data_IF_014535821710
#
_entry.id   IF_014535821710
#
_cell.length_a   1.000
_cell.length_b   1.000
_cell.length_c   1.000
_cell.angle_alpha   90.00
_cell.angle_beta   90.00
_cell.angle_gamma   90.00
#
_symmetry.space_group_name_H-M   'P 1'
#
loop_
_entity.id
_entity.type
_entity.pdbx_description
1 polymer ?
#
# COMPACT_ATOMS: atom_id res chain seq x y z
N UNK A 1 -3.46 -13.73 11.10
CA UNK A 1 -2.25 -13.68 10.61
C UNK A 1 -1.67 -14.66 9.70
N UNK A 2 -2.09 -15.06 8.61
CA UNK A 2 -1.28 -16.16 7.79
C UNK A 2 0.37 -16.41 8.12
N UNK A 3 0.42 -17.39 8.81
CA UNK A 3 2.09 -17.66 9.06
C UNK A 3 2.41 -17.98 7.59
N UNK A 4 3.72 -18.13 7.31
CA UNK A 4 4.86 -18.92 6.12
C UNK A 4 4.04 -19.99 5.50
N UNK A 5 4.05 -20.51 4.59
CA UNK A 5 3.45 -22.02 4.19
C UNK A 5 5.00 -22.65 4.43
N UNK A 6 5.09 -23.51 4.06
CA UNK A 6 6.13 -24.71 4.07
C UNK A 6 6.94 -24.11 2.46
N UNK A 7 6.01 -24.04 1.23
CA UNK A 7 6.25 -23.38 0.13
C UNK A 7 7.19 -22.33 0.31
N UNK A 8 6.56 -21.32 0.60
CA UNK A 8 6.91 -19.90 0.66
C UNK A 8 8.58 -20.01 1.92
N UNK A 9 8.42 -21.02 2.67
CA UNK A 9 9.86 -21.30 3.68
C UNK A 9 10.68 -21.64 2.51
N UNK A 10 10.26 -22.54 1.72
CA UNK A 10 11.55 -23.53 1.02
C UNK A 10 11.82 -22.45 -0.45
N UNK A 11 11.30 -21.71 -0.96
CA UNK A 11 11.54 -20.49 -1.98
C UNK A 11 12.48 -19.15 -1.10
N UNK A 12 11.82 -19.13 -0.07
CA UNK A 12 12.45 -17.98 0.49
C UNK A 12 14.49 -18.39 1.08
N UNK A 13 14.08 -19.75 1.43
CA UNK A 13 15.94 -20.28 2.00
C UNK A 13 16.87 -20.34 0.31
N UNK A 14 15.60 -20.70 -0.59
CA UNK A 14 16.65 -21.21 -2.43
C UNK A 14 16.98 -19.69 -2.44
N UNK A 15 16.07 -18.75 -2.59
CA UNK A 15 16.32 -17.20 -2.99
C UNK A 15 17.40 -16.52 -2.40
N UNK A 16 17.57 -16.99 -0.50
CA UNK A 16 18.97 -16.89 0.38
C UNK A 16 20.25 -17.59 -0.39
N UNK A 17 20.24 -18.41 -1.26
CA UNK A 17 21.54 -19.14 -1.70
C UNK A 17 21.56 -18.40 -2.79
N UNK A 18 21.14 -17.50 -3.36
CA UNK A 18 21.02 -17.12 -4.80
C UNK A 18 20.23 -17.57 -6.18
N UNK A 19 19.66 -18.82 -5.65
CA UNK A 19 18.41 -19.25 -6.63
C UNK A 19 17.43 -17.85 -7.15
N UNK A 20 17.94 -17.82 -8.54
CA UNK A 20 16.90 -16.67 -9.33
C UNK A 20 15.32 -17.02 -9.41
N UNK A 21 15.26 -18.07 -10.10
CA UNK A 21 13.95 -18.65 -10.02
C UNK A 21 12.96 -19.24 -8.79
N UNK A 22 13.73 -18.94 -7.21
CA UNK A 22 12.99 -19.29 -6.23
C UNK A 22 12.49 -17.70 -5.85
N UNK A 23 12.99 -17.14 -6.52
CA UNK A 23 13.00 -15.21 -6.43
C UNK A 23 11.09 -15.02 -7.71
N UNK A 24 11.66 -15.52 -9.05
CA UNK A 24 10.74 -15.12 -9.51
C UNK A 24 9.55 -15.77 -9.36
N UNK A 25 9.45 -17.17 -8.68
CA UNK A 25 7.76 -17.78 -7.86
C UNK A 25 7.51 -16.91 -7.35
N UNK A 26 8.50 -15.97 -6.23
CA UNK A 26 7.82 -15.43 -5.35
C UNK A 26 7.20 -14.20 -5.76
N UNK A 27 8.07 -13.59 -6.53
CA UNK A 27 7.61 -12.56 -7.55
C UNK A 27 6.17 -12.27 -8.29
N UNK A 28 5.81 -13.64 -8.80
CA UNK A 28 4.22 -14.11 -9.87
C UNK A 28 3.27 -14.71 -8.44
N UNK A 29 4.04 -14.79 -7.58
CA UNK A 29 2.77 -15.63 -6.47
C UNK A 29 2.30 -13.98 -5.90
N UNK A 30 3.02 -12.85 -5.30
CA UNK A 30 3.20 -11.95 -5.09
C UNK A 30 2.56 -10.50 -5.77
N UNK A 31 2.76 -10.68 -7.13
CA UNK A 31 3.14 -9.50 -7.70
C UNK A 31 1.51 -8.66 -7.62
N UNK A 32 0.79 -9.58 -8.50
CA UNK A 32 -1.12 -9.07 -8.82
C UNK A 32 -1.68 -8.54 -7.35
N UNK A 33 -1.08 -9.01 -5.82
CA UNK A 33 -1.55 -8.70 -4.82
C UNK A 33 -1.21 -7.37 -4.48
N UNK A 34 0.12 -7.23 -4.46
CA UNK A 34 0.89 -6.10 -4.24
C UNK A 34 0.30 -4.51 -5.23
N UNK A 35 0.21 -5.17 -6.10
CA UNK A 35 -0.45 -4.52 -7.63
C UNK A 35 -2.11 -3.22 -6.74
N UNK A 36 -2.73 -4.88 -6.89
CA UNK A 36 -3.92 -4.28 -5.96
C UNK A 36 -3.99 -3.70 -4.90
N UNK A 37 -2.97 -4.01 -3.92
CA UNK A 37 -2.88 -2.94 -2.80
C UNK A 37 -2.36 -1.58 -3.30
N UNK A 38 -1.57 -1.76 -4.28
CA UNK A 38 -0.51 0.01 -4.37
C UNK A 38 -1.56 0.62 -5.05
N UNK A 39 -2.40 0.13 -6.43
CA UNK A 39 -3.14 1.07 -7.28
C UNK A 39 -4.11 2.28 -6.67
N UNK A 40 -5.00 1.84 -5.68
CA UNK A 40 -5.29 3.21 -5.06
C UNK A 40 -4.91 4.08 -4.15
N UNK A 41 -3.47 3.94 -4.36
CA UNK A 41 -2.63 4.96 -3.31
C UNK A 41 -1.07 6.13 -4.72
N UNK A 42 -1.57 5.59 -5.85
CA UNK A 42 -0.79 5.44 -7.01
C UNK A 42 -0.71 7.06 -7.32
N UNK A 43 -0.11 7.63 -8.13
CA UNK A 43 -0.42 9.21 -9.27
C UNK A 43 -0.07 8.46 -10.41
N UNK A 44 0.23 9.65 -11.30
CA UNK A 44 0.71 9.60 -12.76
C UNK A 44 1.85 9.57 -12.82
N UNK A 45 2.75 10.00 -12.02
CA UNK A 45 3.98 10.05 -11.86
C UNK A 45 5.29 8.85 -11.49
N UNK A 46 3.95 8.06 -10.44
CA UNK A 46 5.16 6.48 -10.55
C UNK A 46 3.86 5.59 -10.64
N UNK A 47 4.19 4.64 -11.29
CA UNK A 47 3.27 3.43 -11.77
C UNK A 47 3.09 2.42 -10.15
N UNK A 48 2.09 1.30 -10.52
CA UNK A 48 2.24 0.47 -8.82
C UNK A 48 3.42 -0.93 -9.40
N UNK A 49 3.52 -0.80 -10.55
CA UNK A 49 4.56 -2.06 -11.23
C UNK A 49 6.05 -1.17 -10.63
N UNK A 50 6.26 0.05 -10.57
CA UNK A 50 7.47 0.39 -10.08
C UNK A 50 7.86 0.66 -9.03
N UNK A 51 6.83 0.86 -8.11
CA UNK A 51 6.42 0.42 -6.39
C UNK A 51 6.74 -1.54 -5.94
N UNK A 52 5.85 -2.13 -7.15
CA UNK A 52 6.42 -3.38 -6.85
C UNK A 52 7.57 -4.40 -7.16
N UNK A 53 8.41 -3.37 -8.29
CA UNK A 53 9.60 -3.83 -8.56
C UNK A 53 10.65 -3.53 -7.73
N UNK A 54 10.39 -1.87 -6.65
CA UNK A 54 11.34 -2.03 -5.70
C UNK A 54 11.15 -2.67 -4.53
N UNK A 55 10.14 -2.82 -4.21
CA UNK A 55 9.96 -3.81 -3.06
C UNK A 55 10.41 -4.86 -2.99
N UNK A 56 10.20 -6.04 -4.68
CA UNK A 56 11.30 -6.87 -5.09
C UNK A 56 12.58 -7.12 -5.41
N UNK A 57 12.86 -5.55 -5.86
CA UNK A 57 14.40 -5.57 -5.87
C UNK A 57 15.40 -5.56 -3.95
N UNK A 58 14.62 -4.68 -2.94
CA UNK A 58 14.82 -4.60 -1.50
C UNK A 58 14.68 -5.50 -1.04
N UNK A 59 13.84 -6.92 -1.27
CA UNK A 59 13.94 -8.45 -0.72
C UNK A 59 15.01 -9.07 -1.35
N UNK A 60 15.40 -9.12 -2.49
CA UNK A 60 16.74 -9.72 -3.24
C UNK A 60 17.76 -9.29 -2.52
N UNK A 61 18.16 -7.88 -2.36
CA UNK A 61 19.01 -7.33 -1.80
C UNK A 61 19.27 -7.82 -0.40
N UNK A 62 18.14 -7.37 0.10
CA UNK A 62 17.87 -8.48 1.90
C UNK A 62 18.12 -10.07 1.86
N UNK A 63 17.91 -10.63 0.63
CA UNK A 63 17.68 -11.91 0.72
C UNK A 63 18.25 -12.86 1.52
N UNK A 64 19.77 -12.69 2.30
CA UNK A 64 20.40 -13.13 3.32
C UNK A 64 19.70 -13.62 4.96
N UNK A 65 18.57 -12.22 5.02
CA UNK A 65 17.94 -12.28 6.02
C UNK A 65 16.63 -12.50 5.52
N UNK A 66 15.78 -12.47 4.74
CA UNK A 66 14.67 -12.86 3.90
C UNK A 66 14.11 -14.22 5.00
N UNK A 67 15.35 -14.78 5.09
CA UNK A 67 15.23 -16.18 5.80
C UNK A 67 14.45 -16.61 6.91
N UNK A 68 14.54 -15.34 7.48
CA UNK A 68 13.70 -15.22 9.07
C UNK A 68 12.44 -14.88 8.86
N UNK A 69 12.02 -14.27 7.85
CA UNK A 69 10.74 -14.05 7.73
C UNK A 69 9.42 -14.44 7.79
N UNK A 70 8.39 -14.38 8.71
CA UNK A 70 7.87 -15.73 9.28
C UNK A 70 6.39 -15.35 9.12
N UNK A 71 5.97 -14.41 8.40
CA UNK A 71 5.16 -13.56 7.55
C UNK A 71 4.89 -13.08 6.33
N UNK A 72 5.67 -13.68 5.24
CA UNK A 72 5.87 -13.22 4.01
C UNK A 72 4.89 -11.80 3.10
N UNK A 73 3.53 -12.48 3.49
CA UNK A 73 2.47 -11.08 2.95
C UNK A 73 2.58 -10.44 3.63
N UNK A 74 2.43 -10.51 4.94
CA UNK A 74 2.59 -8.79 6.01
C UNK A 74 3.75 -8.28 5.85
N UNK A 75 5.28 -8.98 5.39
CA UNK A 75 6.02 -8.32 5.52
C UNK A 75 5.84 -7.38 3.81
N UNK A 76 5.52 -7.84 3.18
CA UNK A 76 5.70 -7.54 1.60
C UNK A 76 4.82 -5.83 1.48
N UNK A 77 3.10 -6.66 2.36
CA UNK A 77 2.28 -5.55 2.42
C UNK A 77 3.03 -4.10 2.98
N UNK A 78 3.54 -4.30 4.41
CA UNK A 78 4.40 -3.39 5.18
C UNK A 78 5.28 -2.83 4.44
N UNK A 79 6.64 -3.32 3.80
CA UNK A 79 6.93 -2.19 2.78
C UNK A 79 6.39 -1.63 1.60
N UNK A 80 5.47 -2.04 1.05
CA UNK A 80 4.54 -1.66 -0.01
C UNK A 80 4.07 -0.24 0.72
N UNK A 81 2.90 -0.61 1.71
CA UNK A 81 3.10 0.61 2.82
C UNK A 81 4.06 2.06 3.01
N UNK A 82 5.17 1.34 3.55
CA UNK A 82 6.15 2.25 3.75
C UNK A 82 6.87 3.16 2.71
N UNK A 83 6.95 2.71 1.61
CA UNK A 83 7.29 3.19 0.06
C UNK A 83 6.10 3.95 -0.05
N UNK A 84 4.57 3.48 -0.18
CA UNK A 84 3.13 4.68 -0.49
C UNK A 84 3.47 5.68 0.57
N UNK A 85 3.73 5.49 1.43
CA UNK A 85 4.07 6.49 3.00
C UNK A 85 5.19 7.59 2.54
N UNK A 86 5.95 6.83 2.22
CA UNK A 86 7.36 7.93 1.54
C UNK A 86 7.10 9.08 0.14
N UNK A 87 6.22 8.03 -0.57
CA UNK A 87 6.00 8.71 -1.86
C UNK A 87 4.48 10.09 -0.92
N UNK A 88 3.77 9.55 -0.44
CA UNK A 88 2.99 10.20 -0.20
C UNK A 88 3.48 11.77 1.52
N UNK A 89 4.49 11.37 1.99
CA UNK A 89 5.16 12.28 2.56
C UNK A 89 6.29 13.27 1.88
N UNK A 90 6.90 12.53 0.07
CA UNK A 90 7.73 13.47 -0.31
C UNK A 90 6.38 14.04 -1.33
N UNK A 91 5.35 13.58 -1.56
CA UNK A 91 4.39 14.70 -2.11
C UNK A 91 3.90 15.75 -1.37
N UNK A 92 3.91 15.52 -0.13
CA UNK A 92 3.36 16.74 0.85
C UNK A 92 4.61 17.70 1.26
N UNK A 93 5.86 17.00 1.32
CA UNK A 93 6.79 18.32 1.06
C UNK A 93 7.42 18.87 0.79
N UNK A 94 7.16 17.65 -0.77
CA UNK A 94 7.97 19.10 -2.29
C UNK A 94 6.37 19.83 -2.48
N UNK A 95 5.11 19.87 -1.86
CA UNK A 95 4.31 20.77 -2.31
C UNK A 95 4.78 21.62 -1.73
N UNK A 96 4.79 21.88 -0.58
CA UNK A 96 5.14 22.55 0.72
C UNK A 96 6.32 23.03 0.63
N UNK A 97 7.47 22.57 0.14
CA UNK A 97 8.96 23.35 -0.71
C UNK A 97 8.38 24.06 -2.05
N UNK A 98 6.94 23.25 -3.09
CA UNK A 98 7.10 24.14 -4.10
C UNK A 98 6.54 24.91 -3.76
N UNK A 99 5.14 25.38 -2.94
CA UNK A 99 4.76 26.25 -2.08
C UNK A 99 5.59 27.60 -1.83
N UNK A 100 6.27 27.09 -1.30
CA UNK A 100 7.77 27.95 -1.27
C UNK A 100 8.60 28.22 -2.49
N UNK A 101 8.87 27.74 -3.25
CA UNK A 101 9.67 27.39 -4.52
C UNK A 101 9.12 28.07 -5.51
N UNK A 102 7.67 28.37 -5.58
CA UNK A 102 6.49 28.68 -7.14
C UNK A 102 7.06 30.30 -6.87
N UNK A 103 8.65 30.52 -6.88
CA UNK A 103 8.86 31.83 -7.75
C UNK A 103 9.86 30.98 -8.80
N UNK A 104 10.55 29.93 -8.74
CA UNK A 104 11.23 29.46 -10.09
C UNK A 104 11.34 28.37 -10.29
N UNK A 105 10.83 27.28 -11.36
CA UNK A 105 11.13 26.45 -12.21
C UNK A 105 10.99 24.84 -12.18
N UNK A 106 10.04 24.10 -13.06
CA UNK A 106 10.16 23.18 -14.33
C UNK A 106 10.34 21.71 -13.26
N UNK A 107 9.69 20.90 -13.50
CA UNK A 107 9.66 19.56 -14.51
C UNK A 107 8.08 18.40 -14.55
N UNK A 108 7.60 19.00 -14.27
CA UNK A 108 5.95 18.30 -14.45
C UNK A 108 5.17 19.11 -14.89
N UNK A 109 4.03 18.47 -15.85
CA UNK A 109 3.35 19.12 -16.49
C UNK A 109 2.55 20.18 -15.55
N UNK A 110 1.92 20.97 -15.42
CA UNK A 110 1.17 21.81 -14.57
C UNK A 110 -0.65 20.84 -14.31
N UNK A 111 -0.36 20.53 -15.17
CA UNK A 111 -1.72 19.84 -15.76
C UNK A 111 -2.06 18.39 -15.07
N UNK A 112 -0.79 17.91 -15.17
CA UNK A 112 -0.40 16.46 -14.13
C UNK A 112 -0.74 16.50 -12.66
N UNK A 113 -0.01 17.45 -11.95
CA UNK A 113 -0.13 18.22 -10.89
C UNK A 113 -1.27 18.22 -10.14
N UNK A 114 -1.79 19.30 -11.05
CA UNK A 114 -3.51 19.90 -10.53
C UNK A 114 -4.79 18.48 -10.70
N UNK A 115 -4.55 17.66 -11.41
CA UNK A 115 -5.54 16.36 -11.73
C UNK A 115 -5.27 15.57 -10.65
N UNK A 116 -3.89 15.76 -10.35
CA UNK A 116 -3.47 14.92 -8.62
C UNK A 116 -3.83 15.76 -7.89
N UNK A 117 -3.89 17.10 -7.36
CA UNK A 117 -4.18 17.62 -6.28
C UNK A 117 -6.17 17.93 -6.61
N UNK A 118 -6.80 17.33 -7.00
CA UNK A 118 -7.95 17.90 -7.46
C UNK A 118 -8.63 16.39 -7.34
N UNK A 119 -7.72 15.02 -7.86
CA UNK A 119 -7.89 13.94 -7.17
C UNK A 119 -7.87 13.31 -5.64
N UNK A 120 -6.75 13.70 -5.42
CA UNK A 120 -7.15 13.84 -4.01
C UNK A 120 -7.37 14.13 -3.13
N UNK A 121 -7.98 15.86 -3.40
CA UNK A 121 -8.63 16.74 -2.73
C UNK A 121 -9.91 15.66 -2.38
N UNK A 122 -10.12 15.11 -3.69
CA UNK A 122 -11.88 15.13 -3.49
C UNK A 122 -11.49 13.11 -3.05
N UNK A 123 -10.87 12.48 -2.76
CA UNK A 123 -10.61 10.98 -2.20
C UNK A 123 -10.55 11.95 -1.16
N UNK A 124 -10.03 12.69 -0.07
CA UNK A 124 -9.72 13.23 1.14
C UNK A 124 -11.17 13.63 1.57
N UNK A 125 -12.13 14.82 0.48
CA UNK A 125 -12.96 14.95 0.88
C UNK A 125 -14.17 13.45 1.07
N UNK A 126 -13.68 12.99 -0.14
CA UNK A 126 -14.89 11.16 0.07
C UNK A 126 -14.42 10.37 1.69
N UNK A 127 -12.96 10.84 1.82
CA UNK A 127 -12.63 10.19 3.31
C UNK A 127 -13.41 10.71 4.81
N UNK A 128 -13.50 11.97 4.60
CA UNK A 128 -14.49 12.35 5.45
C UNK A 128 -16.03 12.50 5.65
N UNK A 129 -16.29 11.97 4.36
CA UNK A 129 -17.88 11.98 4.76
C UNK A 129 -17.68 10.54 5.19
N UNK A 130 -17.09 9.41 5.43
CA UNK A 130 -17.40 8.30 6.08
C UNK A 130 -16.93 8.16 7.70
N UNK A 131 -18.12 8.25 8.09
CA UNK A 131 -18.09 8.35 10.00
C UNK A 131 -17.09 7.87 10.51
N UNK A 132 -16.66 8.13 11.57
CA UNK A 132 -15.06 8.19 12.40
C UNK A 132 -14.84 6.82 12.53
N UNK A 133 -15.22 5.90 13.27
CA UNK A 133 -15.03 5.14 13.96
C UNK A 133 -14.73 3.97 12.10
N UNK A 134 -15.89 4.39 11.32
CA UNK A 134 -15.12 3.44 10.21
C UNK A 134 -14.04 3.38 9.08
N UNK A 135 -13.55 4.70 9.61
CA UNK A 135 -12.53 5.57 8.82
C UNK A 135 -11.21 4.91 9.52
N UNK A 136 -11.48 5.10 10.74
CA UNK A 136 -9.98 4.22 11.92
C UNK A 136 -9.95 2.93 11.68
N UNK A 137 -11.40 2.36 11.20
CA UNK A 137 -11.68 0.25 11.16
C UNK A 137 -10.73 0.09 9.93
N UNK A 138 -11.23 0.89 8.54
CA UNK A 138 -10.20 1.14 7.20
C UNK A 138 -9.05 1.58 7.76
N UNK A 139 -8.39 2.39 7.93
CA UNK A 139 -6.99 2.94 8.76
C UNK A 139 -6.47 1.49 9.26
N UNK A 140 -6.87 1.27 10.53
CA UNK A 140 -6.24 -0.10 11.07
C UNK A 140 -6.25 -1.13 10.54
N UNK A 141 -6.99 -1.22 9.16
CA UNK A 141 -7.10 -2.56 8.65
C UNK A 141 -5.85 -2.41 7.04
N UNK A 142 -5.92 -1.37 7.08
CA UNK A 142 -4.81 -0.90 5.73
C UNK A 142 -3.55 -0.55 5.81
N UNK A 143 -3.61 0.43 6.95
CA UNK A 143 -2.21 0.89 7.34
C UNK A 143 -1.81 0.50 8.25
N UNK A 144 -2.18 -0.51 9.47
CA UNK A 144 -1.82 -1.41 10.43
C UNK A 144 -1.53 -2.70 10.31
N UNK A 145 -2.34 -3.30 9.13
CA UNK A 145 -2.34 -4.45 9.25
C UNK A 145 -2.93 -5.60 10.53
N UNK A 146 -3.75 -4.62 11.06
CA UNK A 146 -4.39 -5.16 12.29
C UNK A 146 -5.37 -6.69 11.90
N UNK A 147 -5.69 -7.18 12.33
CA UNK A 147 -6.64 -8.23 12.30
C UNK A 147 -8.42 -8.15 12.61
N UNK A 148 -9.10 -8.44 12.06
CA UNK A 148 -10.28 -8.01 12.86
C UNK A 148 -10.86 -7.73 14.68
N UNK A 149 -9.86 -9.09 14.54
CA UNK A 149 -10.01 -9.28 16.46
C UNK A 149 -9.37 -7.90 17.12
N UNK A 150 -8.14 -8.09 16.45
CA UNK A 150 -7.35 -6.60 17.06
C UNK A 150 -8.29 -5.07 16.95
N UNK A 151 -8.59 -4.71 15.82
CA UNK A 151 -9.39 -3.59 15.40
C UNK A 151 -10.86 -3.97 16.19
N UNK A 152 -11.60 -5.14 16.53
CA UNK A 152 -12.71 -4.95 17.10
C UNK A 152 -12.26 -4.88 18.49
N UNK A 153 -10.85 -4.86 18.98
CA UNK A 153 -11.27 -4.75 20.79
C UNK A 153 -10.46 -3.61 20.79
N UNK A 154 -10.16 -2.59 20.00
CA UNK A 154 -9.92 -1.57 19.98
C UNK A 154 -11.01 -0.24 19.63
N UNK A 155 -11.95 -0.49 18.76
CA UNK A 155 -12.91 0.06 18.61
C UNK A 155 -14.18 -0.32 19.34
N UNK A 156 -14.01 -1.22 20.50
CA UNK A 156 -15.44 -2.17 20.97
C UNK A 156 -16.73 -2.34 20.01
N UNK A 157 -15.88 -3.35 19.46
CA UNK A 157 -16.80 -3.52 18.33
C UNK A 157 -17.12 -4.87 18.23
N UNK A 158 -17.99 -5.79 17.80
CA UNK A 158 -17.49 -7.41 17.31
C UNK A 158 -17.04 -7.40 15.77
N UNK A 159 -15.70 -8.56 15.29
CA UNK A 159 -15.43 -8.99 14.29
C UNK A 159 -16.00 -8.99 13.51
N UNK A 160 -17.32 -9.34 13.37
CA UNK A 160 -18.13 -8.95 12.58
C UNK A 160 -18.61 -7.60 12.09
N UNK A 161 -18.84 -6.76 13.01
CA UNK A 161 -18.83 -5.47 12.65
C UNK A 161 -17.78 -4.81 12.09
N UNK A 162 -16.66 -5.40 12.76
CA UNK A 162 -15.10 -4.50 11.86
C UNK A 162 -15.36 -4.68 10.37
N UNK A 163 -15.63 -6.51 10.16
CA UNK A 163 -15.58 -6.58 8.84
C UNK A 163 -16.52 -5.97 7.90
N UNK A 164 -17.98 -6.06 8.43
CA UNK A 164 -18.85 -4.99 7.49
C UNK A 164 -18.52 -3.82 7.29
N UNK A 165 -17.70 -3.24 8.33
CA UNK A 165 -17.60 -1.90 8.02
C UNK A 165 -16.10 -1.37 7.33
N UNK A 166 -15.58 -2.57 7.13
CA UNK A 166 -14.44 -2.67 6.51
C UNK A 166 -15.01 -2.57 4.75
N UNK A 167 -15.85 -3.93 4.83
CA UNK A 167 -16.38 -3.95 3.26
C UNK A 167 -16.75 -2.48 3.28
N UNK A 168 -18.08 -2.11 3.67
CA UNK A 168 -18.41 -0.79 3.24
C UNK A 168 -17.33 0.26 2.97
N UNK A 169 -16.59 0.84 3.71
CA UNK A 169 -15.69 1.77 3.34
C UNK A 169 -14.83 1.15 2.23
N UNK A 170 -14.58 -0.08 1.68
CA UNK A 170 -13.65 0.00 0.76
C UNK A 170 -14.55 -0.56 -0.91
N UNK A 171 -16.02 -0.64 -0.57
CA UNK A 171 -16.75 -0.54 -1.77
C UNK A 171 -17.03 0.90 -1.96
N UNK A 172 -17.24 2.03 -1.09
CA UNK A 172 -16.80 3.31 -1.33
C UNK A 172 -15.87 3.83 -2.37
N UNK A 173 -14.42 3.24 -2.01
CA UNK A 173 -13.40 3.47 -2.64
C UNK A 173 -13.53 2.43 -4.09
N UNK A 174 -14.15 1.81 -4.10
CA UNK A 174 -13.88 0.80 -5.28
C UNK A 174 -15.18 1.26 -5.90
N UNK A 175 -15.92 2.01 -5.71
CA UNK A 175 -16.96 2.53 -7.19
C UNK A 175 -16.22 3.82 -6.85
N UNK A 176 -15.44 4.68 -6.37
CA UNK A 176 -14.85 5.82 -6.40
C UNK A 176 -14.08 5.79 -7.67
N UNK A 177 -13.41 4.55 -7.40
CA UNK A 177 -12.07 4.52 -8.74
C UNK A 177 -12.76 4.32 -9.91
N UNK A 178 -14.00 3.94 -10.12
CA UNK A 178 -15.05 3.64 -11.04
C UNK A 178 -15.52 4.62 -12.11
N UNK A 179 -15.30 5.90 -11.64
CA UNK A 179 -15.92 6.88 -11.99
C UNK A 179 -14.94 7.92 -12.59
N UNK A 180 -13.85 7.26 -12.03
CA UNK A 180 -12.67 8.06 -13.06
C UNK A 180 -11.85 7.00 -13.63
N UNK A 181 -12.57 5.73 -14.50
CA UNK A 181 -11.63 5.23 -15.81
C UNK A 181 -12.55 5.70 -16.74
#
# INVERSE_FOLDING_TARGET
MKLLSERESLLLKRMSDGNHQAFDELYHAYHGLLIQYCRPFITLEISEEEIVQEIFVELWEGRSKAVHIRNLKGYLLQTAKNKLLNIHRHVLVVERMKQEFIGKQQRETAEDHLIFKEHYALFQNQLQTIPETKRQIFESRVFESKTNKQIADEVQLSESMVKKHYKYVKSIFENFLKIYR
#
